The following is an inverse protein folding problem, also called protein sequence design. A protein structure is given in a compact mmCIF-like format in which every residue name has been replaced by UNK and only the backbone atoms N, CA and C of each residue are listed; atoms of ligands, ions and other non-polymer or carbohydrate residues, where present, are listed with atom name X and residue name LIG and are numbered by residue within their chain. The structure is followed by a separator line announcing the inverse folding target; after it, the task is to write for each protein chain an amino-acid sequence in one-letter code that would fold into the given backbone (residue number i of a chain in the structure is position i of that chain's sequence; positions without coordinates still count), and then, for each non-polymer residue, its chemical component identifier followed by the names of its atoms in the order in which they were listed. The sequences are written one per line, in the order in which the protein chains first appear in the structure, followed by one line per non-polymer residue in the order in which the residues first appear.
data_IF_032179913340
#
_entry.id   IF_032179913340
#
_cell.length_a   1.000
_cell.length_b   1.000
_cell.length_c   1.000
_cell.angle_alpha   90.00
_cell.angle_beta   90.00
_cell.angle_gamma   90.00
#
_symmetry.space_group_name_H-M   'P 1'
#
loop_
_entity.id
_entity.type
_entity.pdbx_description
1 polymer ?
#
# COMPACT_ATOMS: atom_id res chain seq x y z
N UNK A 1 -28.26 62.73 10.14
CA UNK A 1 -28.96 62.57 10.98
C UNK A 1 -28.56 60.72 11.31
N UNK A 2 -27.42 60.49 12.37
CA UNK A 2 -28.25 60.66 13.92
C UNK A 2 -28.13 58.84 13.72
N UNK A 3 -27.31 57.58 13.67
CA UNK A 3 -26.92 56.31 14.46
C UNK A 3 -26.04 57.50 15.98
N UNK A 4 -26.36 56.42 17.16
CA UNK A 4 -25.81 56.82 18.24
C UNK A 4 -26.26 55.26 19.32
N UNK A 5 -25.00 54.77 19.50
CA UNK A 5 -24.31 54.55 21.10
C UNK A 5 -25.41 53.73 21.99
N UNK A 6 -24.81 53.08 22.82
CA UNK A 6 -23.38 52.87 23.14
C UNK A 6 -22.92 51.52 24.07
N UNK A 7 -22.19 50.89 24.48
CA UNK A 7 -20.84 51.27 24.78
C UNK A 7 -19.73 50.68 25.07
N UNK A 8 -18.68 50.78 25.17
CA UNK A 8 -16.93 50.60 25.75
C UNK A 8 -16.68 50.29 26.88
N UNK A 9 -15.51 50.10 27.77
CA UNK A 9 -13.75 49.56 26.65
C UNK A 9 -13.29 48.65 26.98
N UNK A 10 -12.03 48.41 27.46
CA UNK A 10 -10.29 49.57 26.94
C UNK A 10 -9.45 49.15 25.96
N UNK A 11 -8.57 49.32 25.48
CA UNK A 11 -7.45 49.13 24.85
C UNK A 11 -5.93 49.22 25.31
N UNK A 12 -5.18 48.36 25.09
CA UNK A 12 -3.83 49.43 25.61
C UNK A 12 -2.84 48.07 24.91
N UNK A 13 -1.94 48.43 23.63
CA UNK A 13 -0.98 48.13 23.08
C UNK A 13 0.09 49.05 23.38
N UNK A 14 1.46 48.51 23.13
CA UNK A 14 2.51 49.82 23.31
C UNK A 14 3.33 50.33 24.42
N UNK A 15 4.67 50.15 24.47
CA UNK A 15 5.93 49.90 24.25
C UNK A 15 6.44 50.09 25.30
N UNK A 16 7.92 49.56 25.09
CA UNK A 16 9.44 50.27 25.45
C UNK A 16 10.89 49.26 25.84
N UNK A 17 11.14 49.35 24.82
CA UNK A 17 12.60 49.39 24.64
C UNK A 17 13.85 48.27 25.52
N UNK A 18 14.71 48.03 25.65
CA UNK A 18 15.73 47.56 26.19
C UNK A 18 17.16 48.45 26.67
N UNK A 19 18.27 48.28 26.81
CA UNK A 19 18.98 46.82 26.80
C UNK A 19 19.76 47.43 28.73
N UNK A 20 20.77 46.65 29.24
CA UNK A 20 21.23 44.76 29.11
C UNK A 20 22.40 44.75 29.91
N UNK A 21 22.84 43.24 29.60
CA UNK A 21 24.35 42.93 30.58
C UNK A 21 23.97 42.24 32.03
N UNK A 22 24.75 41.00 32.80
CA UNK A 22 25.93 40.01 32.69
C UNK A 22 25.69 38.99 33.28
N UNK A 23 25.84 37.72 32.69
CA UNK A 23 26.16 36.40 33.30
C UNK A 23 26.77 36.19 34.81
N UNK A 24 25.81 35.37 35.29
CA UNK A 24 26.50 34.26 36.21
C UNK A 24 26.34 32.36 35.97
N UNK A 25 27.04 32.19 35.45
CA UNK A 25 27.41 30.81 35.79
C UNK A 25 27.52 29.74 37.00
N UNK A 26 26.54 28.73 37.24
CA UNK A 26 26.89 27.79 38.11
C UNK A 26 26.46 26.14 37.48
N UNK A 27 27.54 25.38 36.98
CA UNK A 27 27.43 23.93 36.05
C UNK A 27 25.91 23.35 36.92
N UNK A 28 25.52 22.35 36.22
CA UNK A 28 25.23 20.99 36.67
C UNK A 28 25.00 19.63 35.04
N UNK A 29 25.65 19.02 35.50
CA UNK A 29 25.62 18.17 34.08
C UNK A 29 24.83 18.20 32.82
N UNK A 30 25.18 18.23 31.95
CA UNK A 30 24.39 18.35 30.52
C UNK A 30 24.42 16.50 30.34
N UNK A 31 23.66 15.95 30.59
CA UNK A 31 23.22 14.77 29.51
C UNK A 31 23.26 15.31 28.52
N UNK A 32 23.83 15.21 27.85
CA UNK A 32 24.24 14.69 25.83
C UNK A 32 23.29 13.59 25.61
N UNK A 33 22.22 13.57 25.26
CA UNK A 33 21.41 12.09 24.64
C UNK A 33 22.04 12.84 22.95
N UNK A 34 22.57 11.78 22.69
CA UNK A 34 23.43 12.70 20.97
C UNK A 34 22.11 11.92 20.35
N UNK A 35 21.68 12.92 19.14
CA UNK A 35 21.02 12.95 18.61
C UNK A 35 21.68 12.58 17.06
N UNK A 36 21.47 11.46 16.92
CA UNK A 36 22.00 11.04 15.61
C UNK A 36 21.93 9.64 15.14
N UNK A 37 21.68 8.59 16.14
CA UNK A 37 21.80 7.03 15.64
C UNK A 37 20.63 6.49 14.89
N UNK A 38 19.52 6.93 15.65
CA UNK A 38 18.20 6.39 15.00
C UNK A 38 17.66 6.47 13.80
N UNK A 39 17.54 7.98 13.49
CA UNK A 39 17.49 9.03 11.76
C UNK A 39 18.03 8.32 11.12
N UNK A 40 19.84 7.89 11.32
CA UNK A 40 20.58 7.46 9.88
C UNK A 40 20.58 6.13 9.91
N UNK A 41 20.26 5.34 10.79
CA UNK A 41 19.33 4.07 10.64
C UNK A 41 18.23 3.63 9.32
N UNK A 42 16.99 4.81 10.21
CA UNK A 42 16.05 4.75 8.93
C UNK A 42 16.55 5.23 7.87
N UNK A 43 17.14 5.99 7.60
CA UNK A 43 17.81 6.48 6.37
C UNK A 43 18.41 5.59 5.24
N UNK A 44 19.08 4.95 6.16
CA UNK A 44 19.69 3.77 5.72
C UNK A 44 18.55 2.71 5.33
N UNK A 45 17.54 2.18 5.75
CA UNK A 45 16.86 1.21 5.56
C UNK A 45 16.19 1.89 4.49
N UNK A 46 15.32 2.98 4.52
CA UNK A 46 15.15 3.81 3.23
C UNK A 46 16.16 3.69 1.79
N UNK A 47 17.26 3.48 1.90
CA UNK A 47 18.26 3.63 0.96
C UNK A 47 18.18 2.50 0.33
N UNK A 48 18.08 0.96 1.26
CA UNK A 48 17.93 -0.30 1.26
C UNK A 48 16.99 -0.64 -0.21
N UNK A 49 15.30 0.14 0.50
CA UNK A 49 14.47 -0.34 0.12
C UNK A 49 14.58 0.09 -1.69
N UNK A 50 15.08 1.02 -1.82
CA UNK A 50 15.19 2.14 -3.16
C UNK A 50 15.99 1.61 -4.21
N UNK A 51 17.39 0.82 -3.44
CA UNK A 51 18.22 -0.57 -4.21
C UNK A 51 17.29 -1.61 -4.69
N UNK A 52 16.47 -1.78 -4.04
CA UNK A 52 15.83 -3.05 -4.28
C UNK A 52 14.72 -3.45 -5.53
N UNK A 53 15.15 -2.76 -6.74
CA UNK A 53 13.83 -2.73 -7.73
C UNK A 53 14.21 -3.97 -8.32
N UNK A 54 12.90 -4.63 -9.07
CA UNK A 54 12.64 -6.01 -9.64
C UNK A 54 13.56 -5.64 -11.15
N UNK A 55 14.38 -6.87 -10.85
CA UNK A 55 15.46 -7.59 -11.89
C UNK A 55 16.56 -7.29 -12.01
N UNK A 56 17.09 -6.94 -10.71
CA UNK A 56 18.20 -7.42 -10.29
C UNK A 56 19.10 -8.80 -9.57
N UNK A 57 19.96 -9.32 -10.23
CA UNK A 57 20.75 -10.71 -9.71
C UNK A 57 21.02 -10.49 -8.66
N UNK A 58 20.98 -10.36 -7.14
CA UNK A 58 20.43 -9.93 -5.70
C UNK A 58 19.81 -9.63 -4.81
N UNK A 59 18.80 -9.59 -5.74
CA UNK A 59 17.35 -9.49 -4.53
C UNK A 59 17.33 -10.15 -3.03
N UNK A 60 17.59 -11.35 -3.20
CA UNK A 60 17.73 -11.83 -2.23
C UNK A 60 18.58 -11.46 -1.12
N UNK A 61 19.72 -10.95 -1.73
CA UNK A 61 20.75 -10.38 -0.45
C UNK A 61 20.43 -9.09 0.02
N UNK A 62 20.08 -8.53 -0.95
CA UNK A 62 19.34 -7.08 -0.11
C UNK A 62 17.89 -7.03 0.47
N UNK A 63 17.10 -8.02 0.72
CA UNK A 63 16.20 -9.12 1.52
C UNK A 63 17.19 -9.39 2.75
N UNK A 64 17.62 -9.71 2.68
CA UNK A 64 18.80 -10.35 3.95
C UNK A 64 19.60 -8.81 4.19
N UNK A 65 19.78 -8.58 3.72
CA UNK A 65 20.61 -6.97 4.68
C UNK A 65 20.07 -6.08 4.96
N UNK A 66 18.80 -6.03 4.43
CA UNK A 66 17.71 -4.77 5.07
C UNK A 66 16.60 -5.42 5.95
N UNK A 67 16.85 -6.98 5.92
CA UNK A 67 16.42 -7.50 7.83
C UNK A 67 16.71 -7.49 8.56
N UNK A 68 18.30 -7.63 8.32
CA UNK A 68 19.19 -7.36 9.56
C UNK A 68 19.52 -6.02 9.98
N UNK A 69 19.29 -5.07 8.97
CA UNK A 69 19.50 -3.70 9.46
C UNK A 69 18.13 -3.19 10.44
N UNK A 70 16.94 -3.64 9.78
CA UNK A 70 15.43 -2.97 10.08
C UNK A 70 15.41 -4.40 12.06
N UNK A 71 16.29 -5.08 11.81
CA UNK A 71 15.87 -5.91 13.09
C UNK A 71 16.93 -4.94 14.31
N UNK A 72 18.31 -4.92 13.65
CA UNK A 72 19.20 -3.79 14.40
C UNK A 72 18.38 -2.74 14.92
N UNK A 73 17.96 -1.96 14.06
CA UNK A 73 17.22 -0.60 14.48
C UNK A 73 15.91 -0.67 15.43
N UNK A 74 15.18 -1.97 15.26
CA UNK A 74 13.93 -1.68 16.04
C UNK A 74 14.04 -2.08 17.48
N UNK A 75 14.61 -1.04 18.18
CA UNK A 75 14.91 -1.88 19.77
C UNK A 75 14.11 -1.33 20.45
N UNK A 76 12.38 -0.44 20.51
CA UNK A 76 11.09 -0.16 21.08
C UNK A 76 10.26 -0.56 19.82
N UNK A 77 8.62 -0.60 20.21
CA UNK A 77 7.70 -0.42 19.77
C UNK A 77 7.86 0.96 18.78
N UNK A 78 7.70 1.70 18.43
CA UNK A 78 8.35 2.99 18.05
C UNK A 78 8.96 2.39 16.56
N UNK A 79 10.50 2.22 16.74
CA UNK A 79 11.47 1.94 15.83
C UNK A 79 10.67 0.87 14.94
N UNK A 80 10.37 -0.27 15.57
CA UNK A 80 9.40 -0.84 14.96
C UNK A 80 8.14 -0.58 13.77
N UNK A 81 7.18 0.10 14.26
CA UNK A 81 6.12 1.05 13.60
C UNK A 81 7.02 2.18 12.52
N UNK A 82 8.39 2.29 12.85
CA UNK A 82 8.35 3.18 11.73
C UNK A 82 9.59 2.69 10.58
N UNK A 83 10.09 1.18 11.00
CA UNK A 83 10.29 -0.01 9.86
C UNK A 83 9.04 -0.55 9.41
N UNK A 84 8.28 -0.79 9.84
CA UNK A 84 6.76 -1.54 9.10
C UNK A 84 5.98 0.07 8.47
N UNK A 85 5.96 1.05 8.61
CA UNK A 85 5.18 2.05 7.84
C UNK A 85 6.40 2.43 6.49
N UNK A 86 7.36 2.38 7.02
CA UNK A 86 8.29 2.69 5.40
C UNK A 86 8.34 1.66 4.53
N UNK A 87 8.50 0.67 4.70
CA UNK A 87 7.60 -0.80 3.69
C UNK A 87 6.53 0.08 3.21
N UNK A 88 5.74 -0.06 4.48
CA UNK A 88 4.20 -0.09 3.88
C UNK A 88 4.08 1.20 2.66
N UNK A 89 4.68 2.29 3.06
CA UNK A 89 4.88 3.42 2.34
C UNK A 89 5.56 3.12 1.01
N UNK A 90 6.35 2.58 1.17
CA UNK A 90 7.05 2.31 0.04
C UNK A 90 6.06 1.50 -0.93
N UNK A 91 5.86 -0.07 -0.34
CA UNK A 91 4.62 -0.65 -1.04
C UNK A 91 3.56 -0.30 -1.62
N UNK A 92 2.77 0.97 -1.26
CA UNK A 92 1.84 2.00 -1.51
C UNK A 92 1.83 2.25 -2.85
N UNK A 93 3.05 3.34 -2.58
CA UNK A 93 3.75 4.42 -3.57
C UNK A 93 4.47 3.50 -4.68
N UNK A 94 4.67 2.35 -4.96
CA UNK A 94 5.37 1.83 -5.73
C UNK A 94 4.99 0.19 -6.49
N UNK A 95 3.92 0.35 -7.07
CA UNK A 95 3.36 -1.46 -7.50
C UNK A 95 4.37 -2.62 -7.38
N UNK A 96 5.38 -2.04 -8.08
CA UNK A 96 6.28 -2.83 -8.86
C UNK A 96 7.00 -3.58 -7.43
N UNK A 97 6.98 -2.75 -6.34
CA UNK A 97 7.81 -3.30 -4.95
C UNK A 97 6.77 -4.12 -4.43
N UNK A 98 5.71 -3.54 -4.78
CA UNK A 98 3.70 -4.43 -4.16
C UNK A 98 4.75 -5.84 -3.23
N UNK A 99 5.18 -6.88 -4.40
CA UNK A 99 5.79 -8.24 -3.73
C UNK A 99 7.06 -8.47 -3.71
N UNK A 100 7.84 -7.69 -3.47
CA UNK A 100 9.12 -7.31 -2.63
C UNK A 100 8.91 -7.34 -1.17
N UNK A 101 8.18 -6.17 -0.85
CA UNK A 101 7.16 -6.07 0.46
C UNK A 101 6.77 -6.93 1.05
N UNK A 102 5.98 -7.61 0.22
CA UNK A 102 5.43 -8.30 0.94
C UNK A 102 5.78 -9.71 1.26
N UNK A 103 6.99 -10.22 0.57
CA UNK A 103 8.14 -10.94 0.92
C UNK A 103 8.77 -10.65 2.39
N UNK A 104 9.48 -9.30 2.13
CA UNK A 104 9.99 -8.68 3.63
C UNK A 104 9.00 -8.90 4.63
N UNK A 105 7.99 -8.69 4.66
CA UNK A 105 6.37 -8.86 5.57
C UNK A 105 6.68 -10.21 6.12
N UNK A 106 6.99 -11.23 5.13
CA UNK A 106 6.68 -12.53 5.50
C UNK A 106 7.72 -12.98 6.19
N UNK A 107 8.51 -12.78 5.89
CA UNK A 107 9.91 -12.99 6.46
C UNK A 107 9.99 -12.32 7.84
N UNK A 108 9.69 -11.17 8.11
CA UNK A 108 9.56 -10.36 9.31
C UNK A 108 8.50 -10.38 9.90
N UNK A 109 7.29 -11.85 9.84
CA UNK A 109 6.16 -11.87 10.23
C UNK A 109 5.71 -11.99 12.16
N UNK A 110 7.12 -12.56 12.26
CA UNK A 110 7.19 -13.44 13.81
C UNK A 110 8.03 -12.30 14.82
N UNK A 111 9.00 -11.47 13.94
CA UNK A 111 9.27 -10.43 14.82
C UNK A 111 8.68 -9.45 15.44
N UNK A 112 9.12 -9.21 17.13
CA UNK A 112 8.49 -8.63 18.17
C UNK A 112 9.42 -7.59 18.84
N UNK A 113 8.89 -6.78 19.42
CA UNK A 113 9.83 -5.79 20.29
C UNK A 113 9.09 -5.70 20.90
N UNK A 114 9.07 -5.80 22.46
CA UNK A 114 8.61 -5.10 23.63
C UNK A 114 6.73 -6.03 23.68
N UNK A 115 7.21 -6.94 22.71
CA UNK A 115 5.53 -7.77 22.74
C UNK A 115 4.78 -7.34 21.72
N UNK A 116 5.25 -6.05 21.00
CA UNK A 116 4.35 -5.86 19.56
C UNK A 116 5.34 -6.64 18.16
N UNK A 117 4.47 -7.37 17.91
CA UNK A 117 4.30 -8.18 16.86
C UNK A 117 4.50 -7.14 15.21
N UNK A 118 5.46 -7.26 14.50
CA UNK A 118 5.52 -6.92 12.87
C UNK A 118 4.64 -6.92 12.48
N UNK A 119 3.62 -8.03 11.97
CA UNK A 119 2.63 -8.70 11.81
C UNK A 119 1.54 -7.58 11.83
N UNK A 120 1.20 -7.66 13.42
CA UNK A 120 0.03 -6.56 14.19
C UNK A 120 -0.35 -5.41 13.30
N UNK A 121 1.32 -5.19 13.52
CA UNK A 121 1.60 -3.53 12.55
C UNK A 121 0.89 -3.47 11.08
N UNK A 122 1.25 -4.44 10.73
CA UNK A 122 1.49 -4.41 8.85
C UNK A 122 -0.57 -4.40 9.02
N UNK A 123 -1.01 -5.14 9.59
CA UNK A 123 -2.43 -5.75 9.22
C UNK A 123 -3.25 -4.63 10.00
N UNK A 124 -2.66 -3.44 10.93
CA UNK A 124 -3.13 -2.38 11.44
C UNK A 124 -3.15 -1.34 10.29
N UNK A 125 -2.26 -1.62 9.85
CA UNK A 125 -1.93 -0.41 8.63
C UNK A 125 -3.09 -0.98 7.64
N UNK A 126 -2.53 -1.90 6.94
CA UNK A 126 -3.81 -2.27 5.88
C UNK A 126 -5.42 -1.61 6.18
N UNK A 127 -5.77 -2.45 7.34
CA UNK A 127 -6.90 -1.93 8.16
C UNK A 127 -7.27 -0.60 7.94
N UNK A 128 -6.53 0.19 8.16
CA UNK A 128 -6.74 2.00 7.86
C UNK A 128 -7.03 2.43 6.79
N UNK A 129 -6.14 1.95 5.49
CA UNK A 129 -6.32 2.28 4.39
C UNK A 129 -7.52 1.64 3.92
N UNK A 130 -7.92 0.40 4.17
CA UNK A 130 -9.27 -0.18 3.75
C UNK A 130 -10.31 1.12 4.54
N UNK A 131 -10.27 1.52 6.21
CA UNK A 131 -12.00 1.62 6.33
C UNK A 131 -11.42 2.80 5.45
N UNK A 132 -10.53 3.94 5.19
CA UNK A 132 -10.76 5.09 4.73
C UNK A 132 -10.72 4.52 2.79
N UNK A 133 -10.75 4.04 2.17
CA UNK A 133 -10.88 3.39 0.93
C UNK A 133 -11.35 4.48 0.07
N UNK A 134 -12.66 4.84 0.13
CA UNK A 134 -13.51 5.54 -0.48
C UNK A 134 -12.98 6.59 -0.29
N UNK A 135 -12.51 7.44 0.32
CA UNK A 135 -11.41 8.81 0.78
C UNK A 135 -10.49 8.96 0.05
N UNK A 136 -9.36 7.39 0.18
CA UNK A 136 -8.29 7.53 -0.70
C UNK A 136 -8.49 7.48 -2.03
N UNK A 137 -9.62 6.46 -2.43
CA UNK A 137 -9.95 6.72 -3.88
C UNK A 137 -10.08 8.06 -4.62
N UNK A 138 -10.91 8.63 -4.03
CA UNK A 138 -10.68 10.21 -4.12
C UNK A 138 -10.20 11.25 -4.38
N UNK A 139 -8.92 11.30 -3.12
CA UNK A 139 -7.98 11.82 -2.54
C UNK A 139 -6.57 11.54 -3.47
N UNK A 140 -6.45 10.45 -3.45
CA UNK A 140 -5.13 10.13 -3.83
C UNK A 140 -5.16 8.41 -4.99
N UNK A 141 -5.67 8.35 -6.27
CA UNK A 141 -5.37 7.51 -6.78
C UNK A 141 -4.79 6.35 -7.17
N UNK A 142 -3.53 6.76 -7.45
CA UNK A 142 -1.93 6.10 -7.42
C UNK A 142 -2.04 4.92 -5.81
N UNK A 143 -2.26 5.81 -4.63
CA UNK A 143 -1.81 5.57 -3.52
C UNK A 143 -2.88 4.09 -3.12
N UNK A 144 -4.22 4.50 -3.83
CA UNK A 144 -5.64 3.39 -3.69
C UNK A 144 -5.39 2.19 -4.36
N UNK A 145 -4.93 2.29 -5.32
CA UNK A 145 -4.05 1.13 -6.42
C UNK A 145 -3.06 0.71 -5.68
N UNK A 146 -2.03 1.16 -5.07
CA UNK A 146 -0.92 1.08 -4.64
C UNK A 146 -1.22 -0.24 -3.38
N UNK A 147 -2.31 0.53 -2.68
CA UNK A 147 -3.01 -0.10 -1.61
C UNK A 147 -3.71 -1.61 -1.70
N UNK A 148 -4.30 -1.35 -2.50
CA UNK A 148 -4.95 -2.69 -3.20
C UNK A 148 -3.93 -3.65 -3.35
N UNK A 149 -3.17 -3.52 -4.59
CA UNK A 149 -2.26 -4.17 -5.07
C UNK A 149 -0.96 -5.06 -3.90
N UNK A 150 -0.90 -3.52 -2.84
CA UNK A 150 -0.49 -4.35 -1.68
C UNK A 150 -0.87 -5.06 -0.83
N UNK A 151 -1.94 -5.04 -0.46
CA UNK A 151 -2.80 -5.68 0.47
C UNK A 151 -3.03 -7.45 -0.39
N UNK A 152 -3.69 -7.45 -2.18
CA UNK A 152 -3.35 -8.80 -2.94
C UNK A 152 -2.16 -9.16 -2.81
N UNK A 153 -0.60 -9.22 -2.84
CA UNK A 153 0.62 -9.42 -2.55
C UNK A 153 0.95 -9.62 -0.98
N UNK A 154 0.39 -9.17 -0.28
CA UNK A 154 0.57 -9.82 1.11
C UNK A 154 -0.76 -10.89 1.94
N UNK A 155 -1.54 -11.23 0.77
CA UNK A 155 -2.26 -12.19 1.04
C UNK A 155 -2.04 -13.13 0.45
N UNK A 156 -1.56 -13.22 -0.87
CA UNK A 156 -0.78 -13.73 -1.92
C UNK A 156 0.45 -14.59 -0.96
N UNK A 157 1.29 -13.60 -0.79
CA UNK A 157 2.69 -14.30 0.10
C UNK A 157 2.77 -14.43 1.17
N UNK A 158 2.16 -13.90 2.07
CA UNK A 158 2.43 -13.99 3.73
C UNK A 158 1.82 -15.09 3.94
N UNK A 159 2.26 -15.95 5.23
CA UNK A 159 1.43 -17.33 5.96
C UNK A 159 1.38 -17.41 7.21
N UNK A 160 0.35 -17.97 7.60
CA UNK A 160 0.45 -18.26 9.52
C UNK A 160 1.29 -19.06 9.52
N UNK A 161 1.64 -19.86 11.00
CA UNK A 161 2.36 -20.75 11.54
C UNK A 161 2.00 -22.16 10.89
N UNK A 162 0.18 -22.30 10.47
CA UNK A 162 -0.38 -23.46 9.70
C UNK A 162 0.03 -23.57 8.23
N UNK A 163 0.74 -22.64 7.68
CA UNK A 163 1.15 -22.10 6.35
C UNK A 163 0.29 -22.10 5.67
N UNK A 164 -1.13 -21.33 5.98
CA UNK A 164 -2.31 -20.82 5.28
C UNK A 164 -2.39 -19.62 5.31
N UNK A 165 -2.86 -18.87 4.27
CA UNK A 165 -3.66 -17.60 3.94
C UNK A 165 -4.42 -17.37 5.32
N UNK A 166 -3.87 -15.62 5.37
CA UNK A 166 -4.86 -14.67 6.12
C UNK A 166 -5.96 -14.40 5.88
N UNK A 167 -7.17 -15.67 6.29
CA UNK A 167 -8.82 -15.53 5.49
C UNK A 167 -9.11 -13.96 5.95
N UNK A 168 -8.87 -13.35 7.30
CA UNK A 168 -9.49 -12.02 7.18
C UNK A 168 -9.21 -11.04 6.01
N UNK A 169 -8.31 -11.31 5.27
CA UNK A 169 -7.95 -10.06 3.89
C UNK A 169 -8.99 -10.69 2.68
N UNK A 170 -9.52 -11.75 3.05
CA UNK A 170 -10.48 -12.36 1.67
C UNK A 170 -11.61 -11.14 1.13
N UNK A 171 -12.57 -10.65 2.33
CA UNK A 171 -13.58 -10.12 2.27
C UNK A 171 -12.91 -8.52 1.77
N UNK A 172 -11.98 -8.25 2.33
CA UNK A 172 -11.75 -6.47 1.90
C UNK A 172 -10.93 -6.68 0.33
N UNK A 173 -10.10 -7.77 -0.11
CA UNK A 173 -9.75 -8.12 -1.43
C UNK A 173 -10.86 -8.33 -2.42
N UNK A 174 -11.74 -8.38 -1.71
CA UNK A 174 -12.97 -8.73 -3.05
C UNK A 174 -13.92 -7.51 -2.99
N UNK A 175 -13.96 -6.57 -1.84
CA UNK A 175 -14.38 -5.26 -1.92
C UNK A 175 -13.87 -4.83 -2.84
N UNK A 176 -12.29 -4.45 -2.35
CA UNK A 176 -11.93 -3.59 -3.75
C UNK A 176 -11.65 -4.01 -4.85
N UNK A 177 -11.92 -4.86 -5.10
CA UNK A 177 -11.60 -5.51 -6.36
C UNK A 177 -13.18 -5.46 -7.26
N UNK A 178 -14.40 -5.42 -6.19
CA UNK A 178 -15.14 -4.70 -7.16
C UNK A 178 -15.64 -3.40 -7.02
N UNK A 179 -15.01 -2.63 -6.51
CA UNK A 179 -14.79 -0.95 -6.47
C UNK A 179 -13.99 -0.58 -7.50
N UNK A 180 -12.92 -1.33 -8.19
CA UNK A 180 -11.75 -1.28 -9.31
C UNK A 180 -13.03 -1.57 -10.08
N UNK A 181 -14.15 -2.18 -10.48
CA UNK A 181 -14.72 -2.41 -11.84
C UNK A 181 -15.56 -1.30 -11.43
N UNK A 182 -16.33 -0.72 -10.26
CA UNK A 182 -17.24 0.74 -10.20
C UNK A 182 -16.72 1.56 -10.68
N UNK A 183 -15.25 1.98 -10.64
CA UNK A 183 -14.62 3.09 -10.84
C UNK A 183 -14.68 4.11 -12.12
N UNK A 184 -15.24 5.09 -12.29
CA UNK A 184 -15.88 5.75 -13.47
C UNK A 184 -14.41 6.70 -13.72
N UNK A 185 -13.49 7.18 -12.92
CA UNK A 185 -12.52 8.18 -13.21
C UNK A 185 -11.46 7.63 -13.61
N UNK A 186 -11.00 6.63 -13.11
CA UNK A 186 -9.56 6.16 -13.82
C UNK A 186 -9.61 4.32 -14.06
N UNK A 187 -10.99 4.61 -15.03
CA UNK A 187 -11.63 3.19 -15.46
C UNK A 187 -10.44 2.41 -16.26
N UNK A 188 -9.86 2.79 -16.59
CA UNK A 188 -9.04 2.11 -17.78
C UNK A 188 -7.61 1.19 -16.40
N UNK A 189 -7.00 2.21 -15.86
CA UNK A 189 -5.84 1.67 -14.91
C UNK A 189 -6.57 1.12 -13.89
N UNK A 190 -8.11 0.96 -13.22
CA UNK A 190 -8.75 0.44 -12.50
C UNK A 190 -8.89 -1.04 -12.78
N UNK A 191 -9.57 -1.08 -13.91
CA UNK A 191 -9.36 -2.41 -14.26
C UNK A 191 -8.07 -3.62 -14.71
N UNK A 192 -7.31 -2.53 -15.41
CA UNK A 192 -6.01 -3.49 -15.77
C UNK A 192 -5.22 -3.70 -14.31
N UNK A 193 -5.91 -3.07 -13.03
CA UNK A 193 -5.35 -3.44 -11.65
C UNK A 193 -6.23 -5.00 -11.23
N UNK A 194 -7.21 -4.64 -11.01
CA UNK A 194 -8.05 -5.82 -11.11
C UNK A 194 -7.93 -6.90 -12.24
N UNK A 195 -8.00 -7.00 -13.32
CA UNK A 195 -7.55 -7.83 -14.25
C UNK A 195 -5.74 -8.14 -13.63
N UNK A 196 -5.21 -7.46 -13.29
CA UNK A 196 -3.66 -8.26 -13.38
C UNK A 196 -3.96 -8.74 -11.55
N UNK A 197 -4.76 -8.31 -10.39
CA UNK A 197 -4.36 -8.72 -9.51
C UNK A 197 -5.44 -10.82 -9.45
N UNK A 198 -6.60 -10.04 -10.02
CA UNK A 198 -7.26 -11.45 -10.64
C UNK A 198 -6.38 -13.17 -11.16
N UNK A 199 -5.45 -12.49 -12.03
CA UNK A 199 -4.39 -13.40 -12.79
C UNK A 199 -3.82 -13.74 -11.93
N UNK A 200 -3.09 -13.12 -10.73
CA UNK A 200 -2.17 -13.44 -10.02
C UNK A 200 -2.69 -14.70 -8.62
N UNK A 201 -3.76 -13.88 -8.14
CA UNK A 201 -4.73 -14.73 -6.99
C UNK A 201 -6.10 -15.06 -7.30
N UNK A 202 -6.76 -15.13 -8.24
CA UNK A 202 -7.55 -15.71 -8.45
C UNK A 202 -7.91 -17.16 -8.03
N UNK A 203 -7.29 -17.55 -7.93
CA UNK A 203 -7.85 -19.13 -7.73
C UNK A 203 -7.02 -19.29 -6.17
N UNK A 204 -6.40 -18.74 -5.42
CA UNK A 204 -6.49 -18.67 -4.46
C UNK A 204 -7.69 -18.09 -3.47
N UNK A 205 -8.65 -16.92 -4.04
CA UNK A 205 -9.54 -15.97 -3.98
C UNK A 205 -10.46 -16.82 -3.64
N UNK A 206 -10.82 -17.70 -4.86
CA UNK A 206 -11.84 -18.47 -4.99
C UNK A 206 -11.73 -20.08 -4.36
N UNK A 207 -10.47 -20.31 -3.79
CA UNK A 207 -10.40 -21.43 -2.73
C UNK A 207 -10.79 -20.98 -1.37
N UNK A 208 -10.98 -19.83 -1.12
CA UNK A 208 -11.12 -19.09 -0.15
C UNK A 208 -13.13 -19.02 0.05
N UNK A 209 -12.98 -18.18 -0.98
CA UNK A 209 -14.36 -17.95 -0.77
C UNK A 209 -15.31 -18.18 -1.93
N UNK A 210 -15.45 -19.44 -3.08
CA UNK A 210 -16.23 -19.36 -3.93
C UNK A 210 -17.51 -18.54 -4.76
N UNK A 211 -18.49 -18.55 -3.17
CA UNK A 211 -19.46 -17.76 -3.65
C UNK A 211 -19.25 -15.97 -4.05
N UNK A 212 -18.05 -15.58 -3.27
CA UNK A 212 -17.78 -14.52 -3.50
C UNK A 212 -17.15 -13.73 -5.47
N UNK A 213 -16.27 -15.13 -5.70
CA UNK A 213 -15.82 -15.18 -7.33
C UNK A 213 -16.64 -15.05 -7.57
N UNK A 214 -18.18 -15.88 -7.39
CA UNK A 214 -19.06 -16.21 -8.32
C UNK A 214 -19.76 -14.61 -8.54
N UNK A 215 -19.76 -13.68 -7.71
CA UNK A 215 -20.36 -12.71 -7.62
C UNK A 215 -19.64 -11.54 -8.08
N UNK A 216 -18.41 -11.60 -8.09
CA UNK A 216 -17.20 -10.73 -8.53
C UNK A 216 -17.15 -10.77 -10.26
N UNK A 217 -17.66 -12.24 -10.51
CA UNK A 217 -17.06 -12.82 -12.43
C UNK A 217 -18.43 -11.51 -12.96
N UNK A 218 -19.89 -12.15 -12.00
CA UNK A 218 -20.69 -11.43 -12.57
C UNK A 218 -20.66 -9.94 -12.88
N UNK A 219 -20.34 -9.29 -12.16
CA UNK A 219 -19.74 -8.09 -12.05
C UNK A 219 -18.89 -7.58 -13.25
N UNK A 220 -18.00 -8.25 -13.78
CA UNK A 220 -16.69 -8.66 -14.69
C UNK A 220 -17.28 -8.54 -15.60
N UNK A 221 -18.58 -9.61 -15.82
CA UNK A 221 -19.16 -9.65 -17.00
C UNK A 221 -20.15 -8.62 -17.42
N UNK A 222 -20.85 -7.99 -16.59
CA UNK A 222 -21.94 -6.50 -16.53
C UNK A 222 -20.84 -5.65 -17.04
N UNK A 223 -19.70 -5.44 -16.26
CA UNK A 223 -18.98 -3.89 -16.60
C UNK A 223 -18.47 -4.08 -18.61
N UNK A 224 -17.91 -5.75 -18.47
CA UNK A 224 -17.58 -5.83 -20.19
C UNK A 224 -18.60 -5.90 -21.16
N UNK A 225 -19.65 -6.23 -20.83
CA UNK A 225 -20.97 -6.14 -21.50
C UNK A 225 -21.30 -4.48 -21.75
N UNK A 226 -21.13 -4.18 -20.54
CA UNK A 226 -21.86 -2.04 -20.80
C UNK A 226 -21.38 -1.72 -22.19
N UNK A 227 -21.96 -1.04 -23.06
CA UNK A 227 -21.80 -0.58 -24.23
C UNK A 227 -20.58 1.00 -24.30
N UNK A 228 -20.54 1.62 -23.17
CA UNK A 228 -19.58 2.18 -22.90
C UNK A 228 -18.45 2.05 -22.34
N UNK A 229 -17.94 0.84 -22.23
CA UNK A 229 -16.18 0.47 -21.83
C UNK A 229 -15.66 0.53 -23.46
N UNK A 230 -14.19 0.58 -23.09
CA UNK A 230 -13.06 0.65 -24.19
C UNK A 230 -12.64 -0.70 -25.07
N UNK A 231 -12.65 -0.31 -25.81
CA UNK A 231 -11.75 -2.44 -26.46
C UNK A 231 -10.58 -2.61 -25.28
N UNK A 232 -9.56 -1.91 -24.63
CA UNK A 232 -8.63 -2.17 -23.73
C UNK A 232 -9.39 -3.18 -22.58
N UNK A 233 -10.60 -2.65 -21.84
CA UNK A 233 -11.34 -2.68 -21.08
C UNK A 233 -11.81 -4.50 -21.03
N UNK A 234 -12.76 -4.28 -22.21
CA UNK A 234 -13.27 -5.47 -22.74
C UNK A 234 -12.29 -6.67 -23.26
N UNK A 235 -11.09 -6.09 -23.78
CA UNK A 235 -9.86 -7.63 -24.01
C UNK A 235 -9.16 -7.91 -21.99
N UNK A 236 -9.00 -6.84 -21.40
CA UNK A 236 -8.37 -7.51 -19.87
C UNK A 236 -9.57 -8.42 -19.03
N UNK A 237 -10.97 -7.85 -19.66
CA UNK A 237 -11.99 -8.52 -18.34
C UNK A 237 -12.52 -10.17 -19.18
N UNK A 238 -12.29 -10.12 -20.73
CA UNK A 238 -12.63 -11.40 -21.21
C UNK A 238 -11.13 -12.51 -21.16
N UNK A 239 -9.84 -11.48 -20.90
CA UNK A 239 -8.69 -12.68 -20.41
C UNK A 239 -8.84 -13.27 -18.96
N UNK A 240 -9.67 -12.30 -18.25
CA UNK A 240 -9.86 -12.57 -16.81
C UNK A 240 -11.17 -14.22 -16.47
N UNK A 241 -12.48 -13.44 -17.61
CA UNK A 241 -13.49 -14.77 -17.87
C UNK A 241 -12.80 -16.38 -18.31
N UNK A 242 -11.64 -16.33 -19.76
CA UNK A 242 -11.13 -17.35 -20.24
C UNK A 242 -10.29 -18.00 -18.83
N UNK A 243 -9.80 -17.07 -18.17
CA UNK A 243 -8.83 -17.80 -17.45
C UNK A 243 -9.53 -18.37 -15.92
N UNK A 244 -10.88 -17.82 -15.74
CA UNK A 244 -11.48 -18.82 -14.88
C UNK A 244 -12.11 -19.72 -15.60
N UNK A 245 -12.41 -19.63 -16.56
CA UNK A 245 -13.21 -21.12 -17.54
C UNK A 245 -12.00 -21.96 -17.72
N UNK A 246 -10.97 -21.83 -17.80
CA UNK A 246 -9.30 -22.91 -17.57
C UNK A 246 -8.88 -22.71 -16.32
N UNK A 247 -9.76 -22.83 -14.94
CA UNK A 247 -9.65 -23.00 -14.17
C UNK A 247 -8.17 -22.37 -13.21
N UNK A 248 -7.89 -21.32 -13.72
CA UNK A 248 -7.14 -20.23 -13.10
C UNK A 248 -5.52 -20.77 -13.72
N UNK A 249 -5.78 -21.74 -15.07
CA UNK A 249 -4.39 -23.12 -14.92
C UNK A 249 -4.22 -21.59 -16.12
N UNK A 250 -2.74 -21.19 -16.91
CA UNK A 250 -2.07 -21.05 -18.13
C UNK A 250 -3.02 -20.74 -18.94
N UNK A 251 -3.74 -20.23 -19.73
CA UNK A 251 -3.90 -20.41 -21.25
C UNK A 251 -3.38 -20.88 -22.44
N UNK A 252 -3.73 -21.32 -23.40
CA UNK A 252 -3.16 -21.95 -24.44
C UNK A 252 -2.31 -20.82 -25.13
N UNK A 253 -0.88 -21.23 -25.56
CA UNK A 253 0.23 -20.29 -26.06
C UNK A 253 -0.78 -19.16 -27.08
N UNK A 254 -1.63 -19.90 -27.92
CA UNK A 254 -2.11 -18.98 -28.91
C UNK A 254 -2.95 -17.42 -28.65
N UNK A 255 -3.78 -17.96 -27.57
CA UNK A 255 -4.77 -17.48 -26.66
C UNK A 255 -3.99 -16.12 -26.04
N UNK A 256 -2.79 -16.69 -25.11
CA UNK A 256 -1.98 -15.98 -24.23
C UNK A 256 -1.16 -15.07 -25.48
N UNK A 257 -0.70 -15.50 -26.79
CA UNK A 257 -0.36 -14.23 -27.81
C UNK A 257 -1.13 -13.76 -28.32
N UNK A 258 -2.60 -13.77 -28.55
CA UNK A 258 -3.77 -12.99 -29.00
C UNK A 258 -3.46 -11.91 -28.03
N UNK A 259 -3.67 -11.98 -26.94
CA UNK A 259 -3.89 -11.00 -25.55
C UNK A 259 -2.53 -10.27 -25.60
N UNK A 260 -1.25 -10.81 -25.23
CA UNK A 260 -0.10 -9.81 -25.24
C UNK A 260 0.06 -8.90 -26.34
N UNK A 261 -0.61 -9.25 -27.57
CA UNK A 261 -0.62 -8.85 -29.05
C UNK A 261 -1.83 -7.45 -28.69
N UNK A 262 -2.62 -7.88 -28.64
CA UNK A 262 -3.93 -7.03 -28.34
C UNK A 262 -3.92 -5.84 -26.97
N UNK A 263 -3.78 -5.92 -25.71
CA UNK A 263 -3.56 -5.25 -25.28
C UNK A 263 -2.30 -4.13 -25.35
N UNK A 264 -1.13 -5.13 -25.52
CA UNK A 264 -0.06 -4.13 -25.77
C UNK A 264 -0.54 -2.93 -27.09
N UNK A 265 -1.51 -3.29 -28.65
CA UNK A 265 -1.44 -2.56 -29.19
C UNK A 265 -2.37 -1.47 -28.72
N UNK A 266 -3.48 -1.70 -27.97
CA UNK A 266 -4.30 -0.59 -27.34
C UNK A 266 -3.80 0.04 -26.13
N UNK A 267 -3.08 -0.77 -25.25
CA UNK A 267 -1.83 0.63 -24.13
C UNK A 267 -1.18 1.44 -24.96
N UNK A 268 -0.59 1.15 -26.46
CA UNK A 268 0.52 1.84 -27.09
C UNK A 268 -0.05 2.62 -27.92
N UNK A 269 -1.34 2.63 -28.69
CA UNK A 269 -2.00 3.49 -29.37
C UNK A 269 -3.08 4.73 -28.56
N UNK A 270 -2.85 4.59 -27.52
CA UNK A 270 -3.57 5.66 -26.55
C UNK A 270 -2.92 6.45 -25.87
#
# INVERSE_FOLDING_TARGET
MCTKLASQPTVWLLSTSLPPLTRYHHGEEALVEAPGSGSQSMDRLVDLLNSMRSNSSGVEQQLATFMEEAQCSATSEETLAQVVGTIYAKAVSDRSFAATAAKLCDKMALFMVEGTKFRSLLLNMLQRDFACREELQQSDVERWLGFITFLCEVFGTMRSCSAEPFRVLVCPIYTCLRELLESTDVKEDAVLCCSMELQSMGRLLEEQLPEMMTELLAAVRDKMLSPTESQLTRSLLMEVIELHAHHWSPLEALTTQYYNRTIQKLTTTA
#
